data_IF_517060790580
#
_entry.id   IF_517060790580
#
_cell.length_a   1.000
_cell.length_b   1.000
_cell.length_c   1.000
_cell.angle_alpha   90.00
_cell.angle_beta   90.00
_cell.angle_gamma   90.00
#
_symmetry.space_group_name_H-M   'P 1'
#
loop_
_entity.id
_entity.type
_entity.pdbx_description
1 polymer ?
#
# COMPACT_ATOMS: atom_id res chain seq x y z
N UNK A 1 -6.49 10.90 10.09
CA UNK A 1 -5.73 11.21 8.73
C UNK A 1 -4.37 10.93 8.77
N UNK A 2 -3.58 10.38 7.60
CA UNK A 2 -1.84 10.27 8.01
C UNK A 2 -1.35 11.66 7.19
N UNK A 3 -0.82 11.86 7.81
CA UNK A 3 0.39 13.10 6.87
C UNK A 3 1.74 12.86 6.18
N UNK A 4 1.91 13.72 5.22
CA UNK A 4 2.79 13.23 4.50
C UNK A 4 4.33 13.30 5.01
N UNK A 5 4.54 14.32 6.50
CA UNK A 5 5.86 14.39 7.33
C UNK A 5 5.96 13.01 8.22
N UNK A 6 4.72 12.32 8.32
CA UNK A 6 4.43 11.10 8.88
C UNK A 6 4.74 9.81 8.72
N UNK A 7 5.40 9.75 7.02
CA UNK A 7 5.34 8.95 6.21
C UNK A 7 7.34 8.92 5.55
N UNK A 8 7.15 7.53 5.52
CA UNK A 8 9.08 7.34 5.14
C UNK A 8 8.67 6.57 3.58
N UNK A 9 9.67 7.16 2.83
CA UNK A 9 9.79 6.42 1.43
C UNK A 9 9.68 4.89 1.57
N UNK A 10 9.06 4.41 0.94
CA UNK A 10 8.97 2.99 0.54
C UNK A 10 10.31 3.11 -0.32
N UNK A 11 11.63 2.36 0.39
CA UNK A 11 12.92 1.63 -0.38
C UNK A 11 13.03 0.53 0.11
N UNK A 12 11.89 -0.35 1.25
CA UNK A 12 12.37 -1.85 1.38
C UNK A 12 12.72 -2.93 0.57
N UNK A 13 13.79 -3.45 0.78
CA UNK A 13 14.08 -4.56 -0.35
C UNK A 13 13.27 -5.78 -0.20
N UNK A 14 12.80 -5.90 -0.84
CA UNK A 14 11.95 -7.41 -0.72
C UNK A 14 11.42 -7.78 -2.02
N UNK A 15 10.26 -9.06 -2.16
CA UNK A 15 10.10 -9.75 -3.76
C UNK A 15 9.05 -8.66 -4.14
N UNK A 16 8.51 -7.55 -2.94
CA UNK A 16 7.22 -6.73 -3.50
C UNK A 16 7.96 -5.69 -4.36
N UNK A 17 9.33 -4.97 -3.79
CA UNK A 17 9.64 -3.55 -4.66
C UNK A 17 9.83 -3.95 -6.01
N UNK A 18 10.30 -5.07 -6.41
CA UNK A 18 10.86 -5.01 -8.24
C UNK A 18 9.11 -5.22 -8.80
N UNK A 19 8.26 -5.22 -8.11
CA UNK A 19 6.78 -5.47 -8.99
C UNK A 19 6.00 -4.15 -8.74
N UNK A 20 6.46 -3.38 -7.52
CA UNK A 20 6.47 -1.88 -7.54
C UNK A 20 6.71 -1.18 -8.27
N UNK A 21 7.96 -1.41 -8.38
CA UNK A 21 8.96 -0.70 -9.54
C UNK A 21 8.66 -0.76 -11.20
N UNK A 22 7.87 -1.95 -11.30
CA UNK A 22 7.61 -2.53 -12.60
C UNK A 22 6.16 -1.40 -12.76
N UNK A 23 5.26 -1.67 -11.52
CA UNK A 23 4.04 -0.50 -12.03
C UNK A 23 4.38 0.89 -12.53
N UNK A 24 5.32 1.55 -11.34
CA UNK A 24 5.49 2.68 -11.29
C UNK A 24 6.48 3.35 -12.72
N UNK A 25 6.87 2.17 -13.39
CA UNK A 25 7.39 2.65 -14.55
C UNK A 25 6.85 2.21 -15.70
N UNK A 26 5.15 2.12 -15.73
CA UNK A 26 4.17 1.97 -16.83
C UNK A 26 3.71 3.50 -16.99
N UNK A 27 3.59 3.79 -17.93
CA UNK A 27 3.08 5.51 -18.35
C UNK A 27 1.36 4.95 -18.28
N UNK A 28 0.81 3.96 -18.87
CA UNK A 28 -0.53 3.01 -19.03
C UNK A 28 -0.92 1.63 -17.57
N UNK A 29 -1.94 1.92 -17.30
CA UNK A 29 -2.45 0.83 -16.92
C UNK A 29 -3.25 -0.03 -18.00
N UNK A 30 -2.33 -0.86 -18.39
CA UNK A 30 -1.88 -1.73 -19.68
C UNK A 30 -2.83 -3.20 -19.05
N UNK A 31 -2.93 -4.26 -19.81
CA UNK A 31 -2.60 -5.70 -19.87
C UNK A 31 -1.87 -6.29 -19.22
N UNK A 32 -0.42 -5.79 -19.45
CA UNK A 32 0.71 -6.23 -18.13
C UNK A 32 0.75 -5.78 -16.92
N UNK A 33 -0.17 -4.54 -16.95
CA UNK A 33 -0.61 -3.97 -15.42
C UNK A 33 -1.47 -4.64 -14.79
N UNK A 34 -2.31 -5.29 -15.19
CA UNK A 34 -2.81 -6.26 -14.44
C UNK A 34 -2.57 -7.16 -14.24
N UNK A 35 -1.47 -7.77 -15.08
CA UNK A 35 -1.20 -9.48 -14.48
C UNK A 35 0.01 -8.84 -13.33
N UNK A 36 1.14 -7.95 -13.68
CA UNK A 36 1.50 -7.85 -12.51
C UNK A 36 0.84 -6.80 -11.41
N UNK A 37 0.05 -6.48 -11.23
CA UNK A 37 -1.17 -5.70 -9.81
C UNK A 37 -1.66 -7.31 -9.55
N UNK A 38 -2.06 -8.76 -10.56
CA UNK A 38 -2.50 -9.70 -9.97
C UNK A 38 -1.68 -10.73 -9.18
N UNK A 39 0.07 -10.96 -9.47
CA UNK A 39 1.12 -11.36 -8.81
C UNK A 39 0.88 -10.25 -7.36
N UNK A 40 1.28 -8.92 -7.52
CA UNK A 40 1.35 -8.29 -6.33
C UNK A 40 0.56 -8.45 -5.48
N UNK A 41 -0.85 -8.85 -5.82
CA UNK A 41 -1.94 -9.17 -4.67
C UNK A 41 -1.94 -10.26 -4.36
N UNK A 42 -1.58 -11.44 -4.81
CA UNK A 42 -1.22 -12.81 -4.80
C UNK A 42 0.03 -12.88 -3.75
N UNK A 43 1.02 -12.24 -3.85
CA UNK A 43 1.91 -11.58 -2.95
C UNK A 43 1.75 -11.44 -1.34
N UNK A 44 0.82 -10.35 -1.72
CA UNK A 44 0.61 -9.33 -0.42
C UNK A 44 -0.41 -10.46 0.63
N UNK A 45 -0.88 -10.79 -0.26
CA UNK A 45 -2.08 -11.96 0.78
C UNK A 45 -1.22 -13.17 1.30
N UNK A 46 -0.21 -13.71 0.24
CA UNK A 46 0.46 -14.73 1.18
C UNK A 46 1.36 -13.98 2.25
N UNK A 47 1.84 -12.75 2.17
CA UNK A 47 2.52 -12.09 3.52
C UNK A 47 1.33 -11.56 4.25
N UNK A 48 0.12 -11.93 4.31
CA UNK A 48 -0.54 -11.56 5.27
C UNK A 48 -0.58 -9.96 5.27
N UNK A 49 -0.78 -9.67 4.09
CA UNK A 49 -1.29 -7.79 4.39
C UNK A 49 -3.10 -8.04 4.14
N UNK A 50 -3.27 -7.11 4.86
CA UNK A 50 -4.43 -7.04 5.55
C UNK A 50 -5.16 -6.00 4.00
N UNK A 51 -6.36 -5.93 3.69
CA UNK A 51 -7.06 -5.07 2.59
C UNK A 51 -8.50 -4.14 3.40
N UNK A 52 -8.15 -3.40 2.59
CA UNK A 52 -9.32 -2.10 3.47
C UNK A 52 -9.61 -1.10 2.10
N UNK A 53 -10.60 -0.35 2.04
CA UNK A 53 -11.26 0.70 1.69
C UNK A 53 -11.31 1.74 1.80
N UNK A 54 -10.85 3.03 1.41
CA UNK A 54 -10.96 4.23 1.91
C UNK A 54 -11.21 5.22 1.09
N UNK A 55 -11.78 6.29 1.36
CA UNK A 55 -11.56 7.84 0.52
C UNK A 55 -10.06 8.21 0.58
N UNK A 56 -9.79 8.33 -0.72
CA UNK A 56 -8.22 8.97 -0.87
C UNK A 56 -7.35 9.80 -0.24
N UNK A 57 -8.19 10.98 0.23
CA UNK A 57 -8.23 12.34 1.04
C UNK A 57 -7.60 11.48 2.83
N UNK A 58 -7.65 10.53 3.10
CA UNK A 58 -7.22 9.75 4.78
C UNK A 58 -5.76 9.09 4.39
N UNK A 59 -5.17 8.93 2.96
CA UNK A 59 -4.33 7.93 3.03
C UNK A 59 -3.13 8.89 1.77
N UNK A 60 -1.58 8.94 1.83
CA UNK A 60 -0.76 9.50 1.19
C UNK A 60 -0.94 9.35 -0.66
N UNK A 61 -1.16 7.63 -0.92
CA UNK A 61 -0.87 7.45 -2.22
C UNK A 61 -2.29 6.75 -2.54
N UNK A 62 -3.03 7.64 -4.33
CA UNK A 62 -4.03 7.23 -4.68
C UNK A 62 -3.73 6.61 -5.71
N UNK A 63 -2.67 6.53 -6.71
CA UNK A 63 -2.37 5.52 -7.71
C UNK A 63 -1.90 4.51 -7.13
N UNK A 64 -2.42 3.09 -8.18
CA UNK A 64 -1.59 1.86 -8.12
C UNK A 64 -0.49 1.75 -8.17
N UNK A 65 0.04 0.92 -7.23
CA UNK A 65 1.48 0.59 -7.16
C UNK A 65 2.24 1.66 -6.48
N UNK A 66 1.72 2.88 -6.10
CA UNK A 66 2.08 3.46 -5.23
C UNK A 66 2.89 3.34 -3.88
N UNK A 67 3.04 3.12 -2.86
CA UNK A 67 3.40 2.90 -1.57
C UNK A 67 4.18 3.82 -0.63
N UNK A 68 4.00 3.56 0.40
CA UNK A 68 5.23 4.29 1.67
C UNK A 68 4.88 2.98 2.82
N UNK A 69 6.25 3.87 3.62
CA UNK A 69 6.10 3.01 4.89
C UNK A 69 5.75 4.05 5.82
N UNK A 70 5.46 3.57 7.10
CA UNK A 70 4.48 4.37 8.17
C UNK A 70 4.72 3.66 9.65
N UNK A 71 5.22 4.30 10.81
CA UNK A 71 5.13 4.10 11.93
C UNK A 71 3.99 4.07 12.61
N UNK A 72 3.40 2.84 12.75
CA UNK A 72 1.66 3.50 13.55
C UNK A 72 1.63 3.51 14.98
N UNK A 73 1.26 5.13 15.05
CA UNK A 73 0.99 5.42 16.81
C UNK A 73 0.24 4.79 17.38
N UNK A 74 1.22 4.01 18.81
CA UNK A 74 -0.11 3.45 19.64
C UNK A 74 -0.88 3.34 19.78
N UNK A 75 -1.65 4.87 19.56
CA UNK A 75 -2.56 5.42 19.91
C UNK A 75 -4.05 5.24 18.52
N UNK A 76 -3.04 4.72 17.71
CA UNK A 76 -4.03 4.51 15.94
C UNK A 76 -5.12 3.88 16.59
N UNK A 77 -6.08 4.08 15.39
CA UNK A 77 -8.25 3.57 15.42
C UNK A 77 -7.63 3.27 14.18
N UNK A 78 -8.78 2.73 13.59
CA UNK A 78 -9.47 2.46 12.57
C UNK A 78 -8.88 1.35 11.56
N UNK A 79 -8.66 1.19 10.56
CA UNK A 79 -7.59 -0.18 9.76
C UNK A 79 -6.31 -0.66 10.20
N UNK A 80 -5.62 0.46 10.70
CA UNK A 80 -4.52 0.02 11.00
C UNK A 80 -4.02 -0.22 12.60
N UNK A 81 -5.17 -0.14 13.01
CA UNK A 81 -5.17 -0.74 14.49
C UNK A 81 -4.20 -1.91 15.15
N UNK A 82 -4.65 -2.76 14.38
CA UNK A 82 -3.56 -4.00 14.15
C UNK A 82 -2.03 -4.29 14.24
N UNK A 83 -2.04 -3.05 13.74
CA UNK A 83 -0.19 -2.61 13.79
C UNK A 83 0.05 -1.85 15.24
N UNK A 84 -0.70 -1.24 15.65
CA UNK A 84 0.03 -0.59 16.96
C UNK A 84 1.47 -0.68 17.19
N UNK A 85 2.33 0.49 17.29
CA UNK A 85 3.64 0.14 17.43
C UNK A 85 4.43 -0.63 16.47
N UNK A 86 4.23 -0.68 15.23
CA UNK A 86 4.84 -1.43 14.25
C UNK A 86 5.04 -0.71 12.92
N UNK A 87 5.90 -0.83 12.08
CA UNK A 87 6.35 -0.24 11.24
C UNK A 87 5.60 -1.08 9.86
N UNK A 88 4.75 0.00 9.07
CA UNK A 88 4.37 -0.80 8.04
C UNK A 88 4.20 -0.40 6.65
N UNK A 89 3.93 -1.10 5.72
CA UNK A 89 3.88 -0.52 4.53
C UNK A 89 2.58 -0.37 4.21
N UNK A 90 1.99 0.31 3.08
CA UNK A 90 0.55 0.68 2.82
C UNK A 90 0.85 0.94 1.29
N UNK A 91 0.15 0.42 1.04
CA UNK A 91 0.36 0.56 -0.80
C UNK A 91 -1.14 0.42 -1.63
N UNK A 92 -1.62 1.50 -2.50
CA UNK A 92 -2.84 1.40 -2.85
C UNK A 92 -2.95 -0.09 -4.56
N UNK A 93 -3.32 -0.56 -4.46
CA UNK A 93 -3.92 -1.58 -5.20
C UNK A 93 -5.14 -1.33 -6.17
N UNK A 94 -6.03 -0.67 -6.02
CA UNK A 94 -7.22 -0.14 -7.00
C UNK A 94 -8.09 1.41 -6.49
N UNK A 95 -7.86 1.63 -7.95
CA UNK A 95 -9.21 2.76 -7.58
C UNK A 95 -11.01 2.07 -8.13
N UNK A 96 -10.79 2.90 -7.09
CA UNK A 96 -12.44 2.72 -7.11
C UNK A 96 -13.46 3.73 -7.77
N UNK A 97 -14.71 3.40 -7.07
CA UNK A 97 -15.98 5.01 -7.20
C UNK A 97 -15.74 5.92 -6.75
N UNK A 98 -15.63 7.70 -7.76
CA UNK A 98 -14.92 8.78 -6.87
C UNK A 98 -13.91 8.72 -6.17
N UNK A 99 -13.53 8.74 -4.98
CA UNK A 99 -12.68 9.06 -4.60
C UNK A 99 -11.77 8.20 -3.69
N UNK A 100 -13.11 6.83 -3.72
CA UNK A 100 -12.12 5.28 -3.16
C UNK A 100 -11.29 4.66 -3.84
N UNK A 101 -10.41 4.81 -2.61
CA UNK A 101 -9.17 3.85 -3.20
C UNK A 101 -8.87 2.53 -1.94
N UNK A 102 -8.80 1.42 -2.67
CA UNK A 102 -8.27 -0.18 -1.79
C UNK A 102 -7.10 0.06 -1.66
N UNK A 103 -6.63 0.10 -0.41
CA UNK A 103 -5.43 0.11 0.03
C UNK A 103 -4.97 -2.29 0.36
N UNK A 104 -3.65 -2.29 0.95
CA UNK A 104 -2.97 -3.15 1.57
C UNK A 104 -2.56 -2.65 2.65
N UNK A 105 -1.76 -3.23 3.59
CA UNK A 105 -1.06 -2.89 4.85
C UNK A 105 -0.50 -3.87 5.41
N UNK A 106 0.92 -3.85 5.58
CA UNK A 106 1.26 -5.34 6.08
C UNK A 106 2.67 -5.14 7.11
N UNK A 107 2.97 -5.64 7.77
CA UNK A 107 4.11 -5.42 8.63
C UNK A 107 5.29 -5.74 7.67
N UNK A 108 6.62 -5.06 7.66
CA UNK A 108 8.06 -4.90 7.32
C UNK A 108 9.07 -5.35 8.16
N UNK A 109 8.93 -5.46 9.44
CA UNK A 109 9.89 -5.48 10.42
C UNK A 109 9.92 -7.36 10.93
N UNK A 110 9.48 -8.49 10.05
CA UNK A 110 9.77 -9.87 10.42
C UNK A 110 11.06 -10.24 8.83
#
# INVERSE_FOLDING_TARGET
MIHPKDTIKDNFLDEIQPLLRKLQKKARFDRESKIIKTQLCSLLKKKRYIRFSRNAERFIVSKVGDSYLYDVPTGKRGHLSVFRGHRIRVLCIASGMHFYREYMAGRIDE
#
